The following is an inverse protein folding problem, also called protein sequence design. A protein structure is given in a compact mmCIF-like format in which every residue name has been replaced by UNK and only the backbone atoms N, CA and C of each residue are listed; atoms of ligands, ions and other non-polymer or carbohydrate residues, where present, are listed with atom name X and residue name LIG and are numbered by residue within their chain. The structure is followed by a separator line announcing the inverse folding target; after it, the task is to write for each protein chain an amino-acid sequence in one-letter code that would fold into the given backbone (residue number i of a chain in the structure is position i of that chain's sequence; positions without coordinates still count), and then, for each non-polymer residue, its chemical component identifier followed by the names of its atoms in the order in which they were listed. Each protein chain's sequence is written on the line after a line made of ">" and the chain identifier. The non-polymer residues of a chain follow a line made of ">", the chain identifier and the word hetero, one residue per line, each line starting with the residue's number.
data_IF_826410198520
#
_entry.id   IF_826410198520
#
_cell.length_a   1.000
_cell.length_b   1.000
_cell.length_c   1.000
_cell.angle_alpha   90.00
_cell.angle_beta   90.00
_cell.angle_gamma   90.00
#
_symmetry.space_group_name_H-M   'P 1'
#
loop_
_entity.id
_entity.type
_entity.pdbx_description
1 polymer ?
#
# COMPACT_ATOMS: atom_id res chain seq x y z
N UNK A 1 6.45 14.87 -7.23
CA UNK A 1 7.29 13.22 -6.87
C UNK A 1 6.70 12.51 -6.22
N UNK A 2 6.47 11.22 -6.75
CA UNK A 2 6.39 10.07 -5.35
C UNK A 2 6.86 8.96 -5.83
N UNK A 3 7.61 8.72 -4.74
CA UNK A 3 8.94 7.32 -4.40
C UNK A 3 8.05 5.96 -3.85
N UNK A 4 8.12 5.10 -4.38
CA UNK A 4 7.59 3.96 -3.97
C UNK A 4 8.83 2.93 -3.40
N UNK A 5 8.29 2.18 -2.30
CA UNK A 5 9.75 1.42 -1.63
C UNK A 5 8.57 0.31 -1.32
N UNK A 6 9.00 -0.89 -2.22
CA UNK A 6 8.24 -2.20 -1.77
C UNK A 6 9.08 -2.91 -1.50
N UNK A 7 9.34 -3.20 0.16
CA UNK A 7 9.81 -3.93 1.46
C UNK A 7 8.31 -5.06 1.51
N UNK A 8 7.92 -5.08 0.93
CA UNK A 8 6.61 -6.05 1.71
C UNK A 8 7.00 -7.57 1.18
N UNK A 9 7.00 -8.91 2.45
CA UNK A 9 7.70 -9.77 2.22
C UNK A 9 6.22 -10.63 1.58
N UNK A 10 6.41 -11.04 0.27
CA UNK A 10 4.89 -11.38 -0.57
C UNK A 10 5.03 -13.42 -0.34
N UNK A 11 3.82 -13.77 -0.15
CA UNK A 11 3.94 -15.27 0.01
C UNK A 11 4.50 -16.18 -0.77
N UNK A 12 4.39 -17.23 -1.32
CA UNK A 12 5.06 -18.42 -1.91
C UNK A 12 3.92 -18.43 -2.38
N UNK A 13 4.08 -18.94 -3.85
CA UNK A 13 2.80 -19.51 -5.09
C UNK A 13 2.81 -21.27 -4.47
N UNK A 14 1.41 -21.43 -4.07
CA UNK A 14 1.04 -22.97 -3.78
C UNK A 14 0.83 -23.79 -4.81
N UNK A 15 1.22 -23.31 -5.88
CA UNK A 15 1.71 -24.43 -7.42
C UNK A 15 0.51 -24.73 -7.88
N UNK A 16 -0.54 -24.91 -6.93
CA UNK A 16 -2.17 -25.45 -7.40
C UNK A 16 -2.81 -24.65 -8.51
N UNK A 17 -2.48 -24.81 -9.26
CA UNK A 17 -2.98 -24.31 -10.87
C UNK A 17 -4.57 -23.82 -11.10
N UNK A 18 -5.52 -24.41 -10.62
CA UNK A 18 -6.65 -24.65 -9.90
C UNK A 18 -7.72 -23.55 -9.18
N UNK A 19 -6.18 -23.22 -7.78
CA UNK A 19 -6.71 -22.18 -6.72
C UNK A 19 -5.22 -21.67 -5.89
N UNK A 20 -4.38 -21.08 -6.38
CA UNK A 20 -3.02 -20.40 -6.05
C UNK A 20 -3.59 -19.29 -4.76
N UNK A 21 -3.50 -19.69 -3.76
CA UNK A 21 -3.93 -18.21 -2.47
C UNK A 21 -2.83 -17.45 -2.63
N UNK A 22 -1.65 -17.81 -2.54
CA UNK A 22 -0.36 -17.04 -2.34
C UNK A 22 -0.83 -15.90 -3.60
N UNK A 23 -0.46 -16.73 -4.99
CA UNK A 23 -0.90 -15.81 -6.29
C UNK A 23 -1.80 -15.02 -5.80
N UNK A 24 -3.14 -15.37 -5.90
CA UNK A 24 -3.94 -14.33 -5.38
C UNK A 24 -3.49 -13.43 -4.52
N UNK A 25 -3.52 -13.74 -3.49
CA UNK A 25 -3.18 -12.86 -1.73
C UNK A 25 -2.29 -11.96 -2.37
N UNK A 26 -1.25 -12.13 -2.86
CA UNK A 26 -0.04 -11.53 -3.47
C UNK A 26 -0.62 -10.25 -4.55
N UNK A 27 -1.69 -10.79 -5.21
CA UNK A 27 -2.20 -9.81 -6.58
C UNK A 27 -2.69 -8.92 -5.69
N UNK A 28 -4.17 -9.09 -4.63
CA UNK A 28 -4.89 -7.99 -3.89
C UNK A 28 -3.54 -7.01 -3.60
N UNK A 29 -2.59 -7.85 -2.97
CA UNK A 29 -1.45 -6.53 -2.50
C UNK A 29 -0.71 -5.45 -3.02
N UNK A 30 -0.53 -5.97 -4.09
CA UNK A 30 -0.15 -5.72 -5.36
C UNK A 30 -1.32 -4.54 -5.92
N UNK A 31 -2.29 -4.51 -5.93
CA UNK A 31 -3.55 -4.13 -6.37
C UNK A 31 -3.87 -2.75 -5.53
N UNK A 32 -3.91 -3.02 -3.87
CA UNK A 32 -3.69 -2.04 -3.13
C UNK A 32 -2.70 -0.93 -2.79
N UNK A 33 -1.55 -1.55 -3.01
CA UNK A 33 -0.79 -0.44 -3.04
C UNK A 33 -0.73 0.31 -4.53
N UNK A 34 -0.66 0.28 -5.63
CA UNK A 34 -1.42 0.75 -6.55
C UNK A 34 -2.57 1.78 -6.35
N UNK A 35 -3.35 1.20 -5.55
CA UNK A 35 -5.11 1.92 -5.64
C UNK A 35 -4.08 3.26 -4.63
N UNK A 36 -3.30 2.74 -3.96
CA UNK A 36 -2.86 3.72 -2.77
C UNK A 36 -2.01 4.74 -3.38
N UNK A 37 -0.89 4.38 -3.96
CA UNK A 37 -0.09 5.36 -4.93
C UNK A 37 -1.25 6.32 -5.79
N UNK A 38 -2.44 5.88 -6.23
CA UNK A 38 -3.25 6.81 -7.11
C UNK A 38 -3.92 7.79 -6.07
N UNK A 39 -3.97 7.37 -4.94
CA UNK A 39 -4.94 8.38 -3.68
C UNK A 39 -3.71 9.51 -3.75
N UNK A 40 -2.70 8.99 -3.20
CA UNK A 40 -1.73 9.81 -2.72
C UNK A 40 -1.30 10.50 -4.13
N UNK A 41 -1.36 10.63 -5.50
CA UNK A 41 -1.37 11.57 -6.69
C UNK A 41 -2.15 12.25 -6.48
N UNK A 42 -3.25 11.88 -6.13
CA UNK A 42 -4.64 12.39 -6.42
C UNK A 42 -4.78 13.70 -5.25
N UNK A 43 -3.62 13.70 -3.88
CA UNK A 43 -3.92 14.36 -2.56
C UNK A 43 -2.91 15.17 -3.29
N UNK A 44 -1.57 14.93 -3.84
CA UNK A 44 -0.40 15.42 -4.06
C UNK A 44 -0.23 16.97 -5.19
N UNK A 45 -1.36 17.64 -4.85
CA UNK A 45 -1.66 18.74 -5.73
C UNK A 45 -0.48 19.49 -6.25
N UNK A 46 0.52 19.95 -4.97
CA UNK A 46 1.15 20.43 -5.22
C UNK A 46 2.52 20.21 -5.80
N UNK A 47 2.40 18.92 -6.28
CA UNK A 47 3.91 17.51 -6.43
C UNK A 47 5.06 17.32 -5.72
N UNK A 48 4.90 18.11 -4.73
CA UNK A 48 5.75 17.69 -3.38
C UNK A 48 6.59 15.85 -3.62
N UNK A 49 7.69 15.94 -3.35
CA UNK A 49 8.31 15.20 -3.15
C UNK A 49 7.43 14.03 -1.79
N UNK A 50 7.31 12.80 -1.89
CA UNK A 50 6.33 12.24 -1.13
C UNK A 50 7.14 10.35 -1.08
N UNK A 51 7.56 10.26 -0.33
CA UNK A 51 8.21 8.50 -0.17
C UNK A 51 7.27 7.72 0.43
N UNK A 52 6.60 6.97 0.16
CA UNK A 52 5.76 5.46 0.36
C UNK A 52 6.27 4.26 0.53
N UNK A 53 6.18 3.74 1.60
CA UNK A 53 7.11 2.44 2.22
C UNK A 53 6.03 1.40 2.61
N UNK A 54 5.75 0.78 1.68
CA UNK A 54 5.08 -0.55 1.52
C UNK A 54 6.00 -1.24 2.86
N UNK A 55 5.58 -2.11 3.98
CA UNK A 55 6.39 -3.23 4.18
C UNK A 55 4.81 -4.62 5.39
N UNK A 56 5.36 -5.35 5.71
CA UNK A 56 5.02 -6.50 6.31
C UNK A 56 4.57 -7.38 5.76
N UNK A 57 4.01 -8.15 6.10
CA UNK A 57 4.13 -9.92 5.25
C UNK A 57 2.51 -10.53 5.18
N UNK A 58 2.34 -11.21 4.51
CA UNK A 58 0.98 -12.12 4.13
C UNK A 58 0.18 -12.48 5.33
N UNK A 59 1.31 -12.71 6.45
CA UNK A 59 0.37 -12.60 7.92
C UNK A 59 0.24 -12.08 8.86
N UNK A 60 1.06 -10.74 8.36
CA UNK A 60 0.55 -9.46 9.63
C UNK A 60 -0.39 -8.45 8.79
N UNK A 61 -0.60 -8.56 7.65
CA UNK A 61 -1.31 -7.74 6.49
C UNK A 61 0.23 -6.92 5.84
N UNK A 62 -0.22 -5.67 5.25
CA UNK A 62 0.11 -4.59 4.42
C UNK A 62 0.43 -3.37 5.21
N UNK A 63 1.55 -3.16 5.54
CA UNK A 63 1.66 -1.92 6.78
C UNK A 63 2.51 -0.62 5.82
N UNK A 64 2.15 0.60 6.21
CA UNK A 64 2.66 1.90 5.64
C UNK A 64 3.42 3.18 6.23
N UNK A 65 4.03 3.68 5.73
CA UNK A 65 4.47 4.39 6.09
C UNK A 65 4.97 5.61 4.89
N UNK A 66 5.18 7.20 5.44
CA UNK A 66 4.73 8.07 4.41
C UNK A 66 5.26 8.93 5.32
N UNK A 67 6.52 9.12 4.31
CA UNK A 67 7.42 10.43 4.27
C UNK A 67 7.15 11.57 3.33
N UNK A 68 6.99 12.86 3.80
CA UNK A 68 6.60 13.93 3.44
C UNK A 68 7.41 15.26 3.98
N UNK A 69 7.54 16.29 3.33
CA UNK A 69 8.49 17.11 3.75
C UNK A 69 7.20 18.14 4.34
N UNK A 70 5.82 18.05 3.96
CA UNK A 70 4.50 19.12 4.69
C UNK A 70 3.80 17.85 5.32
N UNK A 71 4.15 18.34 6.78
CA UNK A 71 3.48 17.73 7.99
C UNK A 71 1.89 17.61 7.65
N UNK A 72 1.26 18.97 7.43
CA UNK A 72 -0.45 18.49 6.89
C UNK A 72 -0.35 17.81 6.13
N UNK A 73 0.13 17.91 4.89
CA UNK A 73 0.10 16.76 3.88
C UNK A 73 0.19 15.18 3.93
N UNK A 74 1.36 15.23 4.79
CA UNK A 74 1.33 13.97 5.10
C UNK A 74 0.22 13.53 6.45
N UNK A 75 -0.14 14.51 7.11
CA UNK A 75 -1.09 13.76 8.36
C UNK A 75 -2.62 13.70 7.69
N UNK A 76 -2.72 14.13 6.23
CA UNK A 76 -3.98 13.83 5.08
C UNK A 76 -3.68 12.55 4.62
N UNK A 77 -2.45 12.36 4.04
CA UNK A 77 -2.48 10.90 3.55
C UNK A 77 -2.37 9.57 4.03
N UNK A 78 -1.92 9.65 5.34
CA UNK A 78 -1.46 9.11 6.29
C UNK A 78 -3.03 8.43 6.98
N UNK A 79 -3.61 9.18 6.86
CA UNK A 79 -5.32 9.49 7.46
C UNK A 79 -5.75 8.48 6.30
N UNK A 80 -5.77 8.98 4.95
CA UNK A 80 -6.67 8.34 3.65
C UNK A 80 -5.73 6.72 3.45
N UNK A 81 -4.32 6.63 3.86
CA UNK A 81 -4.30 5.66 3.58
C UNK A 81 -4.20 4.87 4.40
N UNK A 82 -4.24 5.16 6.20
CA UNK A 82 -5.03 4.16 7.54
C UNK A 82 -6.83 3.43 6.81
N UNK A 83 -7.23 4.23 6.45
CA UNK A 83 -8.89 4.45 6.58
C UNK A 83 -9.16 3.16 5.34
N UNK A 84 -8.13 3.73 3.80
CA UNK A 84 -8.43 2.36 2.97
C UNK A 84 -8.28 1.23 3.41
N UNK A 85 -7.12 0.61 4.42
CA UNK A 85 -6.47 -0.27 4.77
C UNK A 85 -7.34 -0.68 6.16
N UNK A 86 -8.16 0.05 6.49
CA UNK A 86 -9.23 -0.43 7.69
C UNK A 86 -10.59 -1.11 6.88
N UNK A 87 -10.74 -0.62 5.98
CA UNK A 87 -12.17 -0.65 4.85
C UNK A 87 -11.53 -2.14 4.53
N UNK A 88 -10.31 -2.37 3.88
CA UNK A 88 -10.00 -3.56 3.45
C UNK A 88 -10.40 -4.87 4.66
N UNK A 89 -9.76 -4.21 5.44
CA UNK A 89 -9.65 -5.47 7.06
C UNK A 89 -11.57 -5.88 7.24
N UNK A 90 -12.18 -5.08 7.05
CA UNK A 90 -13.65 -5.44 7.28
C UNK A 90 -14.39 -6.23 6.59
N UNK A 91 -14.14 -6.82 5.68
CA UNK A 91 -14.60 -7.51 4.63
C UNK A 91 -13.89 -9.21 4.32
#
# INVERSE_FOLDING_TARGET
>A
MITIIDSFIYSKPDSRADLDIGKTLNKTYQEDMRKMEGLVRMLNQQSLSIRLTFHGNSKEGLKIAVDCPDEALKGRITKVLRQFLDEQSDL
#
